data_IF_869791482335
#
_entry.id   IF_869791482335
#
_cell.length_a   1.000
_cell.length_b   1.000
_cell.length_c   1.000
_cell.angle_alpha   90.00
_cell.angle_beta   90.00
_cell.angle_gamma   90.00
#
_symmetry.space_group_name_H-M   'P 1'
#
loop_
_entity.id
_entity.type
_entity.pdbx_description
1 polymer ?
#
# COMPACT_ATOMS: atom_id res chain seq x y z
N UNK A 1 -13.92 -28.34 3.16
CA UNK A 1 -13.80 -27.35 2.37
C UNK A 1 -12.14 -26.91 2.19
N UNK A 2 -11.42 -27.24 1.36
CA UNK A 2 -9.81 -27.13 1.35
C UNK A 2 -9.65 -25.58 1.61
N UNK A 3 -9.13 -24.99 2.41
CA UNK A 3 -7.90 -24.15 2.74
C UNK A 3 -7.24 -23.69 1.88
N UNK A 4 -7.53 -22.66 1.37
CA UNK A 4 -6.61 -21.73 0.11
C UNK A 4 -5.97 -21.53 0.99
N UNK A 5 -4.61 -22.08 0.27
CA UNK A 5 -3.20 -21.78 0.61
C UNK A 5 -2.99 -20.18 -0.40
N UNK A 6 -3.60 -19.18 0.19
CA UNK A 6 -3.00 -18.04 -0.60
C UNK A 6 -1.65 -17.79 -0.17
N UNK A 7 -1.14 -17.98 -1.87
CA UNK A 7 0.06 -17.99 -2.65
C UNK A 7 0.26 -16.62 -2.73
N UNK A 8 1.26 -16.02 -1.64
CA UNK A 8 1.43 -14.64 -1.55
C UNK A 8 2.57 -14.74 -2.71
N UNK A 9 1.93 -14.29 -3.44
CA UNK A 9 3.01 -13.79 -4.51
C UNK A 9 3.18 -12.24 -4.31
N UNK A 10 4.12 -11.65 -4.34
CA UNK A 10 5.36 -10.19 -4.51
C UNK A 10 4.60 -9.18 -3.45
N UNK A 11 4.79 -9.66 -2.80
CA UNK A 11 4.52 -8.71 -1.26
C UNK A 11 4.66 -7.40 -1.13
N UNK A 12 3.94 -6.38 -1.51
CA UNK A 12 4.43 -5.02 -1.12
C UNK A 12 4.55 -4.75 0.41
N UNK A 13 4.43 -5.41 0.95
CA UNK A 13 4.72 -5.49 2.91
C UNK A 13 5.91 -5.17 2.95
N UNK A 14 6.89 -5.45 2.50
CA UNK A 14 7.86 -5.11 3.00
C UNK A 14 8.42 -3.33 3.14
N UNK A 15 7.49 -2.53 1.72
CA UNK A 15 7.74 -1.12 1.59
C UNK A 15 7.18 -0.49 2.18
N UNK A 16 5.64 -1.33 2.83
CA UNK A 16 5.06 -0.20 3.33
C UNK A 16 5.37 -0.35 4.88
N UNK A 17 5.75 -1.39 5.46
CA UNK A 17 6.66 -1.74 6.51
C UNK A 17 8.01 -0.91 6.99
N UNK A 18 8.65 -0.80 5.85
CA UNK A 18 10.10 0.10 6.12
C UNK A 18 9.17 1.88 6.20
N UNK A 19 8.73 2.32 5.23
CA UNK A 19 7.77 3.54 5.27
C UNK A 19 7.40 3.93 6.50
N UNK A 20 6.39 2.77 6.95
CA UNK A 20 5.75 3.05 8.58
C UNK A 20 7.01 3.46 9.71
N UNK A 21 7.47 2.73 9.75
CA UNK A 21 9.23 2.61 10.63
C UNK A 21 9.70 4.13 10.51
N UNK A 22 9.98 4.35 9.56
CA UNK A 22 10.65 5.74 9.44
C UNK A 22 9.34 6.84 9.55
N UNK A 23 8.14 6.83 8.95
CA UNK A 23 7.40 8.14 9.17
C UNK A 23 6.78 7.98 10.48
N UNK A 24 6.58 6.82 12.05
CA UNK A 24 6.59 7.19 13.07
C UNK A 24 7.85 7.66 14.16
N UNK A 25 9.17 7.22 13.52
CA UNK A 25 10.46 7.58 13.88
C UNK A 25 10.77 9.04 13.59
N UNK A 26 9.91 9.40 12.85
CA UNK A 26 10.13 11.21 12.29
C UNK A 26 9.26 11.64 13.23
N UNK A 27 7.52 11.48 13.12
CA UNK A 27 6.78 12.38 14.11
C UNK A 27 7.08 11.88 15.49
N UNK A 28 7.98 10.93 16.03
CA UNK A 28 8.88 10.97 17.33
C UNK A 28 9.84 12.25 17.03
N UNK A 29 10.97 11.98 16.60
CA UNK A 29 11.37 12.81 16.10
C UNK A 29 10.90 14.78 16.47
N UNK A 30 9.83 14.65 15.64
CA UNK A 30 9.44 16.33 15.43
C UNK A 30 9.03 15.98 17.17
N UNK A 31 8.00 15.55 17.72
CA UNK A 31 7.69 15.21 19.02
C UNK A 31 8.68 16.08 20.06
N UNK A 32 9.74 15.43 20.22
CA UNK A 32 11.12 15.56 20.74
C UNK A 32 11.34 16.87 20.76
N UNK A 33 12.03 17.47 19.08
CA UNK A 33 12.28 18.53 18.99
C UNK A 33 11.91 20.02 19.34
N UNK A 34 10.33 19.51 19.18
CA UNK A 34 9.17 20.89 19.64
C UNK A 34 8.07 20.63 20.91
N UNK A 35 8.68 19.50 22.06
CA UNK A 35 8.63 19.82 23.05
C UNK A 35 6.91 19.15 23.39
N UNK A 36 6.46 18.60 21.95
CA UNK A 36 4.96 18.60 22.12
C UNK A 36 4.25 17.13 21.45
N UNK A 37 3.23 16.65 21.96
CA UNK A 37 2.60 15.80 21.18
C UNK A 37 1.43 15.96 20.54
N UNK A 38 0.25 15.15 19.60
CA UNK A 38 -0.41 15.45 18.90
C UNK A 38 -1.45 15.38 20.37
N UNK A 39 -2.83 15.99 20.50
CA UNK A 39 -3.85 15.99 21.59
C UNK A 39 -4.48 14.46 22.11
N UNK A 40 -4.36 14.04 23.41
CA UNK A 40 -5.13 12.97 23.69
C UNK A 40 -3.87 11.72 23.38
N UNK A 41 -2.56 11.97 23.15
CA UNK A 41 -1.24 11.13 22.94
C UNK A 41 -1.56 10.21 23.80
N UNK A 42 -1.52 10.12 25.24
CA UNK A 42 -1.52 9.49 26.14
C UNK A 42 -2.76 8.32 26.42
N UNK A 43 -4.02 8.89 25.88
CA UNK A 43 -4.81 7.65 25.36
C UNK A 43 -4.68 6.56 24.49
N UNK A 44 -4.04 6.97 23.57
CA UNK A 44 -3.75 5.72 22.26
C UNK A 44 -2.87 5.13 22.54
N UNK A 45 -3.27 4.17 21.71
CA UNK A 45 -1.87 2.69 21.24
C UNK A 45 -0.68 3.31 20.95
N UNK A 46 -0.32 4.20 20.99
CA UNK A 46 1.18 4.15 21.10
C UNK A 46 1.43 4.59 22.33
N UNK A 47 1.16 5.41 22.87
CA UNK A 47 1.64 5.13 25.01
C UNK A 47 1.14 4.42 25.51
N UNK A 48 0.24 3.16 25.08
CA UNK A 48 0.44 2.06 25.84
C UNK A 48 1.66 0.88 24.97
N UNK A 49 2.27 1.24 24.13
CA UNK A 49 3.07 0.87 23.17
C UNK A 49 2.32 -0.58 22.78
N UNK A 50 0.82 -0.53 22.68
CA UNK A 50 0.15 -1.76 21.59
C UNK A 50 0.13 -1.91 20.30
N UNK A 51 0.83 -0.36 19.98
CA UNK A 51 0.76 -0.22 17.98
C UNK A 51 1.88 -1.15 17.95
N UNK A 52 2.78 -1.29 18.71
CA UNK A 52 4.19 -2.26 18.42
C UNK A 52 4.11 -3.37 18.31
N UNK A 53 3.51 -4.16 19.28
CA UNK A 53 3.22 -5.60 19.17
C UNK A 53 2.91 -6.49 18.05
N UNK A 54 2.12 -5.55 16.91
CA UNK A 54 2.34 -6.51 15.78
C UNK A 54 3.95 -6.66 14.99
N UNK A 55 4.54 -5.78 15.24
CA UNK A 55 6.34 -5.49 15.07
C UNK A 55 7.40 -6.12 15.23
N UNK A 56 6.79 -6.71 16.50
CA UNK A 56 7.60 -7.23 17.16
C UNK A 56 7.37 -8.97 17.30
N UNK A 57 6.20 -9.26 16.54
CA UNK A 57 5.39 -10.50 17.19
C UNK A 57 6.16 -11.17 15.86
N UNK A 58 5.53 -10.68 14.52
CA UNK A 58 5.80 -11.41 13.18
C UNK A 58 7.35 -11.22 12.59
N UNK A 59 7.28 -12.04 11.82
CA UNK A 59 8.25 -12.14 10.95
C UNK A 59 7.72 -11.16 9.52
N UNK A 60 8.27 -10.08 9.39
CA UNK A 60 8.33 -9.25 8.34
C UNK A 60 9.41 -9.38 6.95
N UNK A 61 10.44 -10.13 7.48
CA UNK A 61 11.40 -10.67 6.59
C UNK A 61 10.83 -10.80 4.95
N UNK A 62 11.36 -10.42 4.13
CA UNK A 62 10.89 -10.34 2.68
C UNK A 62 10.75 -12.18 2.27
N UNK A 63 9.68 -12.45 1.87
CA UNK A 63 9.18 -13.66 1.58
C UNK A 63 9.50 -14.35 0.30
N UNK A 64 9.78 -13.42 -0.48
CA UNK A 64 10.80 -14.24 -2.05
C UNK A 64 12.32 -13.35 -2.43
N UNK A 65 13.19 -14.52 -2.48
CA UNK A 65 14.21 -14.22 -2.96
C UNK A 65 14.30 -12.99 -4.02
N UNK A 66 13.65 -12.59 -4.47
CA UNK A 66 13.60 -11.68 -5.60
C UNK A 66 13.47 -9.97 -4.92
N UNK A 67 12.49 -9.75 -3.94
CA UNK A 67 12.09 -8.70 -3.08
C UNK A 67 13.52 -8.88 -2.09
N UNK A 68 14.04 -9.51 -2.04
CA UNK A 68 14.60 -9.46 -0.80
C UNK A 68 16.48 -8.72 -1.37
N UNK A 69 16.77 -8.85 -2.77
CA UNK A 69 17.60 -8.85 -3.83
C UNK A 69 17.64 -7.76 -4.02
N UNK A 70 16.28 -7.05 -4.22
CA UNK A 70 15.68 -5.47 -4.84
C UNK A 70 16.45 -4.37 -3.53
N UNK A 71 15.92 -5.02 -2.42
CA UNK A 71 16.28 -4.46 -1.01
C UNK A 71 17.23 -3.96 -0.96
N UNK A 72 18.34 -5.19 -0.79
CA UNK A 72 20.05 -5.21 -0.95
C UNK A 72 20.44 -4.07 -2.13
N UNK A 73 20.25 -4.60 -3.71
CA UNK A 73 20.41 -3.53 -4.32
C UNK A 73 20.26 -2.14 -4.56
N UNK A 74 18.94 -1.77 -3.64
CA UNK A 74 18.35 -0.49 -3.63
C UNK A 74 19.27 -0.20 -2.17
N UNK A 75 20.21 -0.61 -1.43
CA UNK A 75 20.93 -0.25 -0.19
C UNK A 75 19.78 0.12 0.82
N UNK A 76 18.81 -0.25 0.67
CA UNK A 76 17.80 -0.06 1.88
C UNK A 76 17.66 -1.29 2.84
N UNK A 77 17.78 -0.88 4.12
CA UNK A 77 17.79 -1.59 5.49
C UNK A 77 16.32 -2.01 5.81
N UNK A 78 15.75 -3.17 5.80
CA UNK A 78 14.88 -3.33 6.31
C UNK A 78 14.73 -2.81 7.53
N UNK A 79 13.75 -2.43 8.60
CA UNK A 79 13.68 -2.18 9.85
C UNK A 79 13.78 -3.74 10.62
N UNK A 80 14.40 -3.75 11.59
CA UNK A 80 14.91 -5.17 12.18
C UNK A 80 14.24 -4.77 13.53
N UNK A 81 14.02 -6.09 14.20
CA UNK A 81 13.25 -5.61 15.61
C UNK A 81 13.93 -5.55 16.52
N UNK A 82 15.18 -4.95 16.68
CA UNK A 82 15.65 -3.96 17.50
C UNK A 82 15.32 -3.02 17.44
N UNK A 83 15.30 -2.49 16.03
CA UNK A 83 15.12 -0.76 15.95
C UNK A 83 13.78 -0.63 16.34
N UNK A 84 12.44 -1.92 15.53
CA UNK A 84 11.19 -1.39 16.34
C UNK A 84 11.00 -1.58 17.77
N UNK A 85 11.72 -2.30 18.68
CA UNK A 85 11.81 -2.05 20.07
C UNK A 85 12.34 -1.05 20.62
N UNK A 86 13.45 -0.56 19.81
CA UNK A 86 14.03 1.11 20.33
C UNK A 86 13.02 1.88 19.29
N UNK A 87 12.48 1.59 18.99
CA UNK A 87 11.34 2.98 18.33
C UNK A 87 10.09 2.89 19.46
N UNK A 88 10.04 1.77 19.89
CA UNK A 88 8.92 1.67 20.79
C UNK A 88 8.75 2.51 22.17
N UNK A 89 10.33 2.30 22.78
CA UNK A 89 10.35 2.85 23.92
C UNK A 89 10.85 4.35 23.53
N UNK A 90 11.20 4.80 22.52
CA UNK A 90 11.61 6.73 22.30
C UNK A 90 9.70 7.11 22.23
N UNK A 91 9.24 5.87 21.74
CA UNK A 91 7.37 6.88 21.46
C UNK A 91 7.05 6.74 22.30
N UNK A 92 7.38 5.80 23.50
CA UNK A 92 6.57 5.59 24.92
C UNK A 92 7.11 6.93 25.77
N UNK A 93 8.36 7.25 25.95
CA UNK A 93 8.81 8.34 26.54
C UNK A 93 8.63 9.88 25.96
N UNK A 94 8.72 9.77 24.65
CA UNK A 94 8.99 10.89 23.84
C UNK A 94 7.55 11.79 23.06
N UNK A 95 6.46 10.93 22.90
CA UNK A 95 5.30 10.62 21.57
C UNK A 95 5.47 11.16 20.65
N UNK A 96 4.90 11.61 19.84
CA UNK A 96 4.85 11.35 18.69
C UNK A 96 4.01 12.46 18.18
N UNK A 97 4.57 13.32 16.98
CA UNK A 97 3.81 14.56 16.25
C UNK A 97 2.42 14.56 16.41
N UNK A 98 2.30 13.88 15.08
CA UNK A 98 1.59 13.85 14.44
C UNK A 98 0.20 12.79 14.80
N UNK A 99 -0.89 12.66 15.05
CA UNK A 99 -1.87 11.24 15.20
C UNK A 99 -2.06 10.28 13.79
N UNK A 100 -1.44 10.78 12.84
CA UNK A 100 -2.11 10.41 11.72
C UNK A 100 -1.04 10.07 10.80
N UNK A 101 -0.99 9.46 10.13
CA UNK A 101 1.34 8.91 9.00
C UNK A 101 0.44 9.05 7.82
N UNK A 102 -0.13 7.85 7.01
CA UNK A 102 -0.24 7.73 6.22
C UNK A 102 -1.72 7.61 5.61
N UNK A 103 -2.05 7.96 4.64
CA UNK A 103 -3.00 7.32 3.68
C UNK A 103 -2.89 7.35 2.11
N UNK A 104 -3.84 6.51 1.43
CA UNK A 104 -3.08 6.09 -0.08
C UNK A 104 -4.29 7.44 -0.63
N UNK A 105 -4.55 7.77 -1.34
CA UNK A 105 -5.55 8.61 -1.78
C UNK A 105 -5.32 7.60 -3.62
N UNK A 106 -6.10 8.05 -4.27
CA UNK A 106 -6.06 8.32 -5.29
C UNK A 106 -5.47 8.80 -5.98
N UNK A 107 -4.20 8.91 -7.25
CA UNK A 107 -3.40 10.03 -7.84
C UNK A 107 -4.09 10.36 -9.28
N UNK A 108 -4.73 11.20 -9.50
CA UNK A 108 -5.22 12.17 -10.76
C UNK A 108 -4.20 12.69 -11.65
N UNK A 109 -4.08 13.58 -12.19
CA UNK A 109 -3.44 14.14 -13.03
C UNK A 109 -1.84 14.31 -12.45
N UNK A 110 -1.18 14.58 -11.00
CA UNK A 110 -0.19 14.25 -10.92
C UNK A 110 0.33 13.42 -11.11
N UNK A 111 0.02 11.91 -10.82
CA UNK A 111 0.37 10.63 -11.37
C UNK A 111 0.87 10.85 -12.95
N UNK A 112 0.87 11.74 -14.06
CA UNK A 112 1.06 12.10 -15.25
C UNK A 112 2.02 12.61 -14.94
N UNK A 113 2.53 14.06 -14.45
CA UNK A 113 3.47 14.68 -13.93
C UNK A 113 4.17 13.73 -13.55
N UNK A 114 4.33 13.19 -12.14
CA UNK A 114 5.24 12.56 -11.98
C UNK A 114 5.90 11.14 -12.92
N UNK A 115 5.08 10.92 -13.93
CA UNK A 115 5.23 10.02 -14.34
C UNK A 115 5.03 8.31 -13.47
N UNK A 116 3.93 8.24 -13.21
CA UNK A 116 3.96 7.25 -11.74
C UNK A 116 2.12 6.30 -12.32
N UNK A 117 2.18 5.32 -12.25
CA UNK A 117 0.87 4.72 -12.60
C UNK A 117 -0.41 5.14 -11.16
N UNK A 118 -1.11 5.33 -11.31
CA UNK A 118 -1.98 5.73 -10.42
C UNK A 118 -2.27 5.23 -9.60
N UNK A 119 -2.08 5.36 -7.88
CA UNK A 119 -1.46 4.54 -6.75
C UNK A 119 -1.00 3.76 -6.74
N UNK A 120 -1.12 2.18 -5.75
CA UNK A 120 -1.12 1.07 -5.73
C UNK A 120 -1.61 -0.11 -6.50
N UNK A 121 -2.71 0.43 -6.96
CA UNK A 121 -3.85 -0.61 -7.99
C UNK A 121 -2.86 -0.78 -9.83
N UNK A 122 -3.63 -1.57 -9.71
CA UNK A 122 -3.29 -2.11 -11.43
C UNK A 122 -3.69 -0.90 -12.38
N UNK A 123 -2.53 -0.65 -13.19
CA UNK A 123 -2.85 0.53 -14.92
C UNK A 123 -4.29 0.33 -15.29
N UNK A 124 -5.55 1.14 -15.30
CA UNK A 124 -6.60 0.90 -16.15
C UNK A 124 -6.45 0.58 -17.70
N UNK A 125 -5.52 0.89 -18.13
CA UNK A 125 -5.38 0.67 -19.54
C UNK A 125 -3.29 0.59 -20.03
N UNK A 126 -2.89 0.05 -20.75
CA UNK A 126 -1.65 0.20 -21.23
C UNK A 126 -1.42 1.60 -21.81
N UNK A 127 -2.29 1.97 -22.29
CA UNK A 127 -2.36 3.75 -22.74
C UNK A 127 -3.23 4.34 -22.54
N UNK A 128 -3.21 5.26 -21.61
CA UNK A 128 -4.33 5.38 -20.94
C UNK A 128 -5.00 7.00 -21.63
N UNK A 129 -6.21 7.18 -22.14
CA UNK A 129 -7.13 8.05 -23.18
C UNK A 129 -7.66 8.58 -22.42
N UNK A 130 -7.41 10.29 -22.40
CA UNK A 130 -7.72 11.29 -21.93
C UNK A 130 -8.41 12.62 -22.54
N UNK A 131 -10.07 12.84 -22.48
CA UNK A 131 -10.39 13.20 -23.22
C UNK A 131 -10.25 14.98 -22.90
N UNK A 132 -9.23 15.74 -23.06
CA UNK A 132 -8.51 16.92 -22.51
C UNK A 132 -7.81 17.40 -24.01
N UNK A 133 -7.98 18.87 -24.16
CA UNK A 133 -7.32 19.86 -24.88
C UNK A 133 -7.84 20.01 -26.21
N UNK A 134 -7.54 21.00 -27.13
CA UNK A 134 -8.99 21.27 -28.57
C UNK A 134 -8.49 19.74 -29.38
N UNK A 135 -7.37 19.05 -29.31
CA UNK A 135 -7.31 17.52 -30.04
C UNK A 135 -8.90 16.66 -29.35
N UNK A 136 -8.76 16.86 -28.57
CA UNK A 136 -10.11 16.21 -27.63
C UNK A 136 -9.44 15.11 -27.06
N UNK A 137 -8.43 14.11 -27.25
CA UNK A 137 -7.56 13.00 -26.29
C UNK A 137 -6.10 13.44 -26.27
N UNK A 138 -5.82 12.66 -25.41
CA UNK A 138 -4.51 13.23 -25.05
C UNK A 138 -3.84 11.69 -24.74
N UNK A 139 -2.71 11.09 -25.59
CA UNK A 139 -2.58 9.30 -25.12
C UNK A 139 -1.41 9.57 -23.62
N UNK A 140 -1.54 8.55 -22.96
CA UNK A 140 -0.52 8.20 -22.11
C UNK A 140 -0.17 6.97 -21.94
N UNK A 141 1.57 6.69 -22.12
CA UNK A 141 1.87 5.33 -22.10
C UNK A 141 2.17 4.76 -20.91
N UNK A 142 2.01 3.79 -19.65
CA UNK A 142 2.21 3.45 -18.72
C UNK A 142 3.88 3.45 -18.48
N UNK A 143 4.66 3.97 -17.03
CA UNK A 143 5.51 4.02 -17.20
C UNK A 143 6.46 3.02 -17.17
N UNK A 144 7.82 2.75 -17.75
CA UNK A 144 9.12 2.11 -18.17
C UNK A 144 8.16 1.19 -18.89
N UNK A 145 7.33 0.94 -19.86
CA UNK A 145 6.66 -0.01 -20.68
C UNK A 145 7.34 0.03 -22.14
N UNK A 146 7.60 -1.21 -22.15
CA UNK A 146 8.59 -1.02 -23.81
C UNK A 146 7.95 -2.58 -24.60
N UNK A 147 8.22 -2.74 -25.54
CA UNK A 147 7.43 -3.80 -26.28
C UNK A 147 7.58 -5.00 -26.14
N UNK A 148 8.69 -5.12 -25.21
CA UNK A 148 9.64 -6.14 -25.12
C UNK A 148 8.91 -6.57 -23.13
N UNK A 149 8.08 -5.72 -23.17
CA UNK A 149 7.53 -6.06 -21.27
C UNK A 149 6.18 -5.95 -21.66
N UNK A 150 5.75 -5.94 -22.23
CA UNK A 150 3.99 -5.22 -22.50
C UNK A 150 3.22 -6.73 -21.59
N UNK A 151 3.86 -8.09 -21.75
CA UNK A 151 3.01 -8.90 -20.69
C UNK A 151 3.02 -8.66 -19.42
N UNK A 152 3.75 -7.67 -18.67
CA UNK A 152 4.03 -6.96 -17.43
C UNK A 152 2.61 -5.85 -17.28
N UNK A 153 2.08 -5.54 -18.02
CA UNK A 153 1.28 -4.42 -18.00
C UNK A 153 -0.16 -4.70 -18.37
N UNK A 154 -0.55 -5.81 -17.87
CA UNK A 154 -1.64 -6.32 -17.44
C UNK A 154 -2.88 -5.23 -16.89
N UNK A 155 -4.69 -4.98 -17.18
CA UNK A 155 -4.68 -4.26 -16.85
C UNK A 155 -5.52 -4.73 -15.81
N UNK A 156 -6.13 -3.41 -15.10
CA UNK A 156 -7.28 -4.08 -13.63
C UNK A 156 -8.23 -4.72 -13.59
N UNK A 157 -9.02 -4.65 -14.83
CA UNK A 157 -10.08 -5.77 -15.57
C UNK A 157 -9.27 -7.30 -15.79
N UNK A 158 -8.12 -7.50 -16.11
CA UNK A 158 -7.31 -8.59 -16.46
C UNK A 158 -7.10 -8.91 -15.16
N UNK A 159 -6.24 -8.23 -14.71
CA UNK A 159 -5.83 -8.58 -12.90
C UNK A 159 -6.82 -9.06 -12.06
N UNK A 160 -7.97 -8.77 -12.34
CA UNK A 160 -9.43 -9.02 -11.64
C UNK A 160 -9.26 -8.46 -10.28
N UNK A 161 -10.40 -8.60 -9.76
CA UNK A 161 -10.61 -7.71 -8.18
C UNK A 161 -9.53 -8.54 -6.90
N UNK A 162 -9.74 -9.76 -7.19
CA UNK A 162 -9.02 -10.26 -5.83
C UNK A 162 -7.71 -9.92 -5.68
N UNK A 163 -6.64 -10.43 -6.72
CA UNK A 163 -5.44 -9.56 -6.58
C UNK A 163 -5.15 -8.15 -5.96
N UNK A 164 -6.30 -7.21 -6.72
CA UNK A 164 -6.14 -5.94 -6.02
C UNK A 164 -6.71 -5.87 -4.76
N UNK A 165 -7.70 -6.59 -4.23
CA UNK A 165 -7.75 -6.87 -3.03
C UNK A 165 -6.02 -7.42 -1.81
N UNK A 166 -6.10 -8.41 -2.33
CA UNK A 166 -4.79 -9.10 -1.53
C UNK A 166 -4.12 -7.80 -1.47
N UNK A 167 -3.48 -7.57 -2.46
CA UNK A 167 -2.77 -5.98 -2.30
C UNK A 167 -2.63 -5.42 -1.26
N UNK A 168 -3.81 -4.39 -1.38
CA UNK A 168 -4.25 -3.52 -0.68
C UNK A 168 -3.89 -3.83 1.08
N UNK A 169 -4.97 -5.82 1.47
CA UNK A 169 -5.00 -6.14 1.93
C UNK A 169 -3.20 -6.03 2.77
N UNK A 170 -2.55 -5.80 1.97
CA UNK A 170 -0.93 -6.16 2.69
C UNK A 170 -0.59 -4.95 3.07
N UNK A 171 -1.13 -3.75 2.70
CA UNK A 171 -0.68 -2.57 2.43
C UNK A 171 -1.26 -2.11 4.15
N UNK A 172 -2.90 -2.33 3.91
CA UNK A 172 -3.86 -1.81 5.34
C UNK A 172 -3.39 -2.20 6.25
N UNK A 173 -2.25 -3.26 6.81
CA UNK A 173 -1.67 -3.87 8.16
C UNK A 173 -0.59 -2.46 8.64
N UNK A 174 -0.53 -1.69 7.73
CA UNK A 174 0.64 -0.72 7.92
C UNK A 174 -0.02 1.25 7.77
N UNK A 175 -0.75 1.45 7.11
CA UNK A 175 -1.04 2.18 6.72
C UNK A 175 -2.39 2.31 7.96
N UNK A 176 -2.11 3.34 8.66
CA UNK A 176 -3.18 4.27 9.51
C UNK A 176 -4.23 4.66 9.53
N UNK A 177 -4.56 5.11 8.47
CA UNK A 177 -5.80 5.67 7.77
C UNK A 177 -6.23 4.82 6.77
N UNK A 178 -6.70 5.01 5.78
CA UNK A 178 -6.85 4.45 4.92
C UNK A 178 -6.50 4.42 3.09
N UNK A 179 -7.05 3.39 2.62
CA UNK A 179 -6.87 3.07 0.71
C UNK A 179 -7.93 3.69 0.29
N UNK A 180 -7.72 4.07 -0.72
CA UNK A 180 -8.73 4.73 -2.04
C UNK A 180 -8.40 2.84 -2.47
N UNK A 181 -9.33 2.45 -2.90
CA UNK A 181 -9.82 1.02 -3.27
C UNK A 181 -10.74 0.86 -4.48
N UNK A 182 -10.42 0.79 -5.53
CA UNK A 182 -11.41 0.82 -6.68
C UNK A 182 -11.57 -0.67 -7.51
N UNK A 183 -12.49 -1.62 -7.26
CA UNK A 183 -12.49 -3.04 -8.06
C UNK A 183 -13.15 -2.36 -9.51
N UNK A 184 -12.58 -2.92 -10.35
CA UNK A 184 -12.78 -3.02 -11.59
C UNK A 184 -13.06 -4.15 -12.72
N UNK A 185 -14.41 -4.33 -12.75
CA UNK A 185 -15.13 -4.97 -13.53
C UNK A 185 -15.32 -5.15 -14.75
N UNK A 186 -15.28 -6.36 -15.48
CA UNK A 186 -16.17 -6.51 -17.28
C UNK A 186 -17.11 -6.22 -17.15
N UNK A 187 -18.02 -5.78 -18.07
CA UNK A 187 -19.27 -5.21 -18.37
C UNK A 187 -20.14 -6.16 -18.33
N UNK A 188 -19.73 -7.54 -18.95
CA UNK A 188 -20.45 -8.98 -19.28
C UNK A 188 -21.35 -9.62 -18.11
N UNK A 189 -22.52 -9.45 -18.34
CA UNK A 189 -23.35 -10.76 -16.79
C UNK A 189 -22.63 -11.91 -16.51
N UNK A 190 -22.44 -12.43 -18.32
CA UNK A 190 -22.00 -13.78 -18.05
C UNK A 190 -20.51 -14.17 -18.01
N UNK A 191 -19.29 -13.31 -17.72
CA UNK A 191 -18.63 -13.14 -17.72
C UNK A 191 -18.03 -13.83 -16.25
N UNK A 192 -17.48 -15.08 -15.18
CA UNK A 192 -17.75 -15.21 -14.10
C UNK A 192 -16.60 -14.35 -12.88
N UNK A 193 -15.76 -13.35 -13.68
CA UNK A 193 -15.54 -12.05 -13.18
C UNK A 193 -16.50 -11.22 -12.60
N UNK A 194 -17.61 -11.45 -13.18
CA UNK A 194 -18.83 -10.32 -13.02
C UNK A 194 -19.46 -10.51 -11.83
N UNK A 195 -19.97 -12.13 -11.78
CA UNK A 195 -20.51 -13.00 -10.79
C UNK A 195 -19.30 -12.72 -9.44
N UNK A 196 -18.15 -12.60 -9.70
CA UNK A 196 -17.46 -12.61 -8.86
C UNK A 196 -17.84 -11.02 -7.81
N UNK A 197 -18.04 -10.08 -8.70
CA UNK A 197 -18.03 -8.68 -8.08
C UNK A 197 -19.43 -8.60 -7.51
N UNK A 198 -20.54 -9.37 -7.72
CA UNK A 198 -21.61 -9.08 -7.42
C UNK A 198 -21.90 -9.88 -5.73
N UNK A 199 -20.81 -10.88 -6.13
CA UNK A 199 -20.90 -11.79 -4.49
C UNK A 199 -19.71 -11.25 -3.54
N UNK A 200 -19.10 -10.10 -4.12
CA UNK A 200 -18.30 -9.25 -2.83
C UNK A 200 -19.06 -8.50 -2.52
N UNK A 201 -19.88 -7.74 -3.66
CA UNK A 201 -20.80 -6.59 -3.07
C UNK A 201 -21.97 -7.35 -2.31
N UNK A 202 -22.37 -8.24 -2.53
CA UNK A 202 -23.38 -9.09 -1.11
C UNK A 202 -23.14 -9.24 -0.11
N UNK A 203 -21.80 -9.71 0.15
CA UNK A 203 -21.08 -10.57 1.20
C UNK A 203 -21.19 -9.41 2.00
N UNK A 204 -21.32 -8.14 2.09
CA UNK A 204 -21.30 -7.24 2.65
C UNK A 204 -22.85 -6.78 3.27
N UNK A 205 -23.63 -7.43 3.19
CA UNK A 205 -25.03 -6.80 3.78
C UNK A 205 -25.69 -8.18 4.51
N UNK A 206 -24.86 -8.88 5.22
CA UNK A 206 -25.41 -9.20 7.11
C UNK A 206 -24.37 -8.85 8.06
#
# INVERSE_FOLDING_TARGET
MPTVRRRRWISPISIFYTITWHAVHTSMRLARERGKTFAGFAQSRYASGDYFTQYLQDDWQPKTAKVRTLFARSGITLPTREMWLKLRDDVMRYGIYNQNLQAVPPTGSISYINHATSSIHPIVAKIEIRKEGKTGRVYYPAPFMTNENLDMYQDAYDIGPEKIIDTYAEATRHVDQGLSLTLFFPRYRHDPRYQQGADLCLAKRY
#
